data_IF_444615577968
#
_entry.id   IF_444615577968
#
_cell.length_a   1.000
_cell.length_b   1.000
_cell.length_c   1.000
_cell.angle_alpha   90.00
_cell.angle_beta   90.00
_cell.angle_gamma   90.00
#
_symmetry.space_group_name_H-M   'P 1'
#
loop_
_entity.id
_entity.type
_entity.pdbx_description
1 polymer ?
#
# COMPACT_ATOMS: atom_id res chain seq x y z
N UNK A 1 9.16 -24.14 7.20
CA UNK A 1 10.84 -23.16 7.43
C UNK A 1 9.60 -21.62 7.82
N UNK A 2 8.70 -21.57 8.35
CA UNK A 2 7.73 -20.34 8.12
C UNK A 2 8.50 -19.44 9.30
N UNK A 3 9.52 -18.29 8.26
CA UNK A 3 9.98 -17.22 8.72
C UNK A 3 8.65 -16.27 9.34
N UNK A 4 8.33 -16.21 10.59
CA UNK A 4 6.94 -15.26 10.90
C UNK A 4 7.96 -14.16 11.34
N UNK A 5 7.07 -12.99 10.08
CA UNK A 5 7.92 -11.63 9.98
C UNK A 5 7.55 -11.05 11.41
N UNK A 6 8.47 -10.84 12.24
CA UNK A 6 8.56 -10.01 13.37
C UNK A 6 8.13 -8.97 13.18
N UNK A 7 7.41 -8.17 12.78
CA UNK A 7 7.28 -6.96 12.44
C UNK A 7 7.55 -5.86 14.28
N UNK A 8 8.28 -5.37 14.38
CA UNK A 8 8.79 -4.68 15.91
C UNK A 8 7.28 -3.55 15.57
N UNK A 9 7.23 -3.20 17.15
CA UNK A 9 6.34 -2.47 17.39
C UNK A 9 6.90 -0.90 17.37
N UNK A 10 6.32 0.18 16.51
CA UNK A 10 6.67 1.50 16.54
C UNK A 10 6.43 2.33 17.76
N UNK A 11 7.28 2.71 18.75
CA UNK A 11 7.12 3.24 19.58
C UNK A 11 7.25 5.05 19.44
N UNK A 12 6.66 5.48 18.61
CA UNK A 12 6.50 6.34 18.04
C UNK A 12 7.19 7.60 16.31
N UNK A 13 6.71 8.29 16.11
CA UNK A 13 6.96 8.70 14.92
C UNK A 13 8.38 8.67 14.33
N UNK A 14 9.29 9.17 15.40
CA UNK A 14 10.63 9.31 15.48
C UNK A 14 11.56 8.49 14.93
N UNK A 15 10.51 6.91 15.60
CA UNK A 15 11.05 5.19 15.42
C UNK A 15 10.34 4.79 14.34
N UNK A 16 9.56 5.38 13.38
CA UNK A 16 9.21 4.89 12.02
C UNK A 16 10.07 4.77 11.00
N UNK A 17 10.12 3.61 10.17
CA UNK A 17 11.04 3.13 9.46
C UNK A 17 11.01 4.51 8.05
N UNK A 18 12.31 4.44 7.40
CA UNK A 18 12.49 5.81 6.45
C UNK A 18 11.86 5.26 4.97
N UNK A 19 12.31 3.85 4.85
CA UNK A 19 11.76 3.30 3.76
C UNK A 19 10.24 3.89 3.31
N UNK A 20 9.63 3.80 1.72
CA UNK A 20 8.31 3.95 1.50
C UNK A 20 8.31 2.79 0.88
N UNK A 21 7.09 2.36 0.57
CA UNK A 21 6.67 1.48 -0.21
C UNK A 21 5.33 1.52 -1.16
N UNK A 22 5.45 2.87 -0.74
CA UNK A 22 4.33 3.35 -1.88
C UNK A 22 4.54 4.81 -1.71
N UNK A 23 5.24 5.28 -3.09
CA UNK A 23 5.95 6.53 -3.41
C UNK A 23 5.07 7.27 -4.34
N UNK A 24 5.51 8.71 -4.60
CA UNK A 24 4.99 9.71 -5.10
C UNK A 24 4.97 8.92 -7.05
N UNK A 25 3.69 9.62 -7.59
CA UNK A 25 3.52 9.24 -8.86
C UNK A 25 1.80 8.41 -8.88
N UNK A 26 1.47 9.02 -8.29
CA UNK A 26 -0.56 8.74 -8.10
C UNK A 26 -1.27 9.83 -8.42
N UNK A 27 -2.34 9.85 -9.14
CA UNK A 27 -3.57 10.66 -9.73
C UNK A 27 -4.33 10.98 -8.46
N UNK A 28 -3.85 11.03 -7.11
CA UNK A 28 -5.25 11.30 -5.82
C UNK A 28 -5.36 12.64 -5.96
N UNK A 29 -6.46 13.60 -5.54
CA UNK A 29 -6.42 13.88 -4.95
C UNK A 29 -5.10 14.90 -3.86
N UNK A 30 -5.42 16.22 -4.19
CA UNK A 30 -4.37 17.33 -2.88
C UNK A 30 -5.01 16.94 -1.53
N UNK A 31 -4.14 16.49 -0.65
CA UNK A 31 -4.38 15.94 0.63
C UNK A 31 -5.86 14.76 0.41
N UNK A 32 -5.76 14.15 -0.18
CA UNK A 32 -6.08 12.34 -0.28
C UNK A 32 -5.46 12.14 1.03
N UNK A 33 -6.73 11.61 1.84
CA UNK A 33 -6.92 10.88 3.34
C UNK A 33 -6.22 9.31 3.26
N UNK A 34 -7.15 8.34 1.88
CA UNK A 34 -6.50 7.45 2.06
C UNK A 34 -5.44 7.01 1.18
N UNK A 35 -4.83 8.02 -0.20
CA UNK A 35 -3.46 8.09 0.21
C UNK A 35 -2.36 8.01 0.91
N UNK A 36 -2.71 8.43 2.14
CA UNK A 36 -1.73 8.69 3.15
C UNK A 36 -2.15 7.02 3.71
N UNK A 37 -3.58 6.69 4.16
CA UNK A 37 -3.56 5.47 4.80
C UNK A 37 -2.72 4.53 3.75
N UNK A 38 -2.76 4.32 2.86
CA UNK A 38 -2.14 3.25 1.81
C UNK A 38 -0.81 3.78 2.30
N UNK A 39 -0.20 4.90 2.28
CA UNK A 39 1.15 5.38 2.28
C UNK A 39 1.80 4.29 4.15
N UNK A 40 0.64 4.48 5.07
CA UNK A 40 0.94 4.45 6.01
C UNK A 40 0.90 2.56 6.25
N UNK A 41 -0.07 1.80 5.72
CA UNK A 41 -0.52 0.45 5.61
C UNK A 41 0.68 -0.11 4.95
N UNK A 42 1.48 0.56 4.23
CA UNK A 42 2.22 -0.62 3.48
C UNK A 42 3.96 -0.30 4.43
N UNK A 43 4.20 0.63 4.46
CA UNK A 43 5.29 1.25 5.24
C UNK A 43 5.30 0.16 6.87
N UNK A 44 4.12 -0.12 7.62
CA UNK A 44 3.83 -1.02 8.61
C UNK A 44 4.10 -2.03 8.16
N UNK A 45 3.83 -2.56 6.98
CA UNK A 45 3.59 -4.05 6.26
C UNK A 45 4.89 -4.47 6.00
N UNK A 46 5.98 -3.33 5.59
CA UNK A 46 7.33 -3.93 5.15
C UNK A 46 7.56 -4.22 3.75
N UNK A 47 8.44 -4.77 3.28
CA UNK A 47 8.82 -4.96 1.89
C UNK A 47 8.47 -6.61 1.88
N UNK A 48 7.73 -7.32 2.66
CA UNK A 48 7.34 -8.42 2.73
C UNK A 48 6.18 -8.62 2.47
N UNK A 49 4.88 -7.83 1.44
CA UNK A 49 3.57 -7.68 1.94
C UNK A 49 3.64 -7.94 -0.02
N UNK A 50 2.22 -8.37 -0.07
CA UNK A 50 1.57 -8.42 -1.49
C UNK A 50 0.14 -6.95 -1.24
N UNK A 51 -0.21 -6.37 -2.23
CA UNK A 51 -1.70 -5.62 -1.53
C UNK A 51 -2.61 -5.76 -2.74
N UNK A 52 -2.84 -6.17 -2.15
CA UNK A 52 -4.76 -6.67 -3.39
C UNK A 52 -5.39 -5.26 -3.37
N UNK A 53 -5.37 -4.73 -4.38
CA UNK A 53 -6.39 -3.68 -4.76
C UNK A 53 -7.27 -3.78 -5.51
N UNK A 54 -8.47 -4.08 -4.85
CA UNK A 54 -10.20 -4.01 -5.42
C UNK A 54 -10.49 -2.86 -6.22
N UNK A 55 -11.26 -2.84 -7.15
CA UNK A 55 -11.87 -1.65 -8.07
C UNK A 55 -12.60 -0.59 -7.04
N UNK A 56 -11.51 0.68 -7.04
CA UNK A 56 -12.67 1.89 -6.06
C UNK A 56 -11.06 2.81 -6.03
N UNK A 57 -11.31 3.79 -5.75
CA UNK A 57 -10.32 5.27 -5.78
C UNK A 57 -8.99 4.94 -5.48
N UNK A 58 -8.93 4.02 -4.31
CA UNK A 58 -7.27 3.80 -4.48
C UNK A 58 -7.07 3.09 -5.42
N UNK A 59 -7.75 2.16 -6.86
CA UNK A 59 -6.97 1.38 -7.32
C UNK A 59 -7.25 2.47 -8.69
N UNK A 60 -8.18 3.07 -9.36
CA UNK A 60 -8.28 4.55 -10.00
C UNK A 60 -7.11 5.00 -10.13
N UNK A 61 -6.82 6.19 -8.93
CA UNK A 61 -5.94 7.30 -9.18
C UNK A 61 -4.30 7.03 -8.64
N UNK A 62 -4.12 5.41 -8.28
CA UNK A 62 -3.15 4.73 -8.42
C UNK A 62 -2.47 4.57 -9.63
N UNK A 63 -3.09 3.16 -10.18
CA UNK A 63 -2.61 2.80 -11.19
C UNK A 63 -3.38 2.92 -12.77
N UNK A 64 -3.92 4.72 -12.79
CA UNK A 64 -4.29 5.04 -14.26
C UNK A 64 -3.57 5.11 -15.21
N UNK A 65 -3.63 4.62 -16.17
CA UNK A 65 -2.79 4.85 -17.45
C UNK A 65 -1.14 4.03 -17.07
N UNK A 66 -1.16 2.62 -16.67
CA UNK A 66 -0.32 2.15 -16.46
C UNK A 66 1.04 2.44 -15.75
N UNK A 67 1.10 3.18 -14.57
CA UNK A 67 1.61 3.98 -13.69
C UNK A 67 1.06 3.34 -12.35
N UNK A 68 2.16 2.71 -11.39
CA UNK A 68 1.91 2.37 -9.87
C UNK A 68 3.13 3.10 -9.41
N UNK A 69 2.20 3.71 -8.19
CA UNK A 69 2.92 4.10 -6.86
C UNK A 69 3.55 2.85 -6.01
N UNK A 70 2.75 1.80 -6.03
CA UNK A 70 3.25 0.57 -5.56
C UNK A 70 5.18 -0.24 -5.61
N UNK A 71 5.75 -0.19 -4.87
CA UNK A 71 7.00 -0.30 -4.50
C UNK A 71 6.99 -2.35 -4.61
N UNK A 72 5.99 -2.80 -3.84
CA UNK A 72 5.83 -4.09 -3.60
C UNK A 72 4.93 -4.71 -4.74
N UNK A 73 4.82 -6.12 -4.59
CA UNK A 73 3.97 -6.92 -5.67
C UNK A 73 2.04 -6.56 -5.04
N UNK A 74 1.81 -5.70 -6.37
CA UNK A 74 0.52 -5.72 -6.40
C UNK A 74 -0.67 -5.76 -7.25
N UNK A 75 -1.66 -6.40 -7.09
CA UNK A 75 -2.70 -6.72 -8.03
C UNK A 75 -4.26 -6.30 -7.94
N UNK A 76 -4.75 -5.97 -8.79
CA UNK A 76 -5.91 -5.78 -9.31
C UNK A 76 -7.07 -7.15 -8.67
N UNK A 77 -8.02 -6.23 -8.22
CA UNK A 77 -9.16 -7.44 -8.14
C UNK A 77 -10.63 -6.86 -8.33
N UNK A 78 -11.96 -7.55 -8.56
CA UNK A 78 -12.91 -7.03 -8.91
C UNK A 78 -13.34 -6.51 -7.42
N UNK A 79 -14.52 -5.68 -7.30
CA UNK A 79 -14.64 -4.72 -6.74
C UNK A 79 -15.65 -5.81 -5.31
N UNK A 80 -16.09 -6.78 -6.33
CA UNK A 80 -16.65 -7.90 -5.16
C UNK A 80 -15.94 -9.12 -3.89
N UNK A 81 -15.36 -8.98 -4.89
CA UNK A 81 -13.71 -10.06 -4.94
C UNK A 81 -12.92 -9.89 -4.18
N UNK A 82 -12.76 -9.39 -3.29
CA UNK A 82 -11.28 -8.69 -2.20
C UNK A 82 -11.01 -9.39 -1.46
N UNK A 83 -11.85 -10.52 -1.03
CA UNK A 83 -11.10 -11.43 0.50
C UNK A 83 -10.96 -12.82 -0.58
N UNK A 84 -11.80 -12.96 -1.49
CA UNK A 84 -11.83 -14.42 -1.98
C UNK A 84 -10.72 -14.25 -3.55
N UNK A 85 -9.88 -13.22 -3.56
CA UNK A 85 -8.83 -12.84 -4.06
C UNK A 85 -7.17 -13.82 -3.56
#
# INVERSE_FOLDING_TARGET
MTTTNTLPLIRGVQNSPLEEYYTSGHRTCQGCESALTMKLMVKAAGPRSIVLGSTGCMYVANTTYYSTPWVVPWMHTQLGSSGSA
#
